data_IF_847842705950
#
_entry.id   IF_847842705950
#
_cell.length_a   1.000
_cell.length_b   1.000
_cell.length_c   1.000
_cell.angle_alpha   90.00
_cell.angle_beta   90.00
_cell.angle_gamma   90.00
#
_symmetry.space_group_name_H-M   'P 1'
#
loop_
_entity.id
_entity.type
_entity.pdbx_description
1 polymer ?
#
# COMPACT_ATOMS: atom_id res chain seq x y z
N UNK A 1 -23.48 40.15 31.70
CA UNK A 1 -23.68 38.55 30.49
C UNK A 1 -22.71 39.12 29.38
N UNK A 2 -21.60 38.66 29.29
CA UNK A 2 -20.14 38.88 28.97
C UNK A 2 -20.42 37.13 27.67
N UNK A 3 -20.83 37.23 26.97
CA UNK A 3 -20.86 36.35 25.73
C UNK A 3 -19.09 35.94 25.06
N UNK A 4 -18.28 34.87 25.71
CA UNK A 4 -16.92 34.60 25.14
C UNK A 4 -17.21 33.86 23.74
N UNK A 5 -16.88 34.45 22.60
CA UNK A 5 -16.88 34.09 21.38
C UNK A 5 -15.22 32.95 21.26
N UNK A 6 -16.11 31.57 21.66
CA UNK A 6 -14.60 30.71 20.93
C UNK A 6 -14.91 30.57 19.24
N UNK A 7 -13.47 31.07 19.18
CA UNK A 7 -13.09 30.79 17.69
C UNK A 7 -12.57 29.39 17.42
N UNK A 8 -13.22 28.43 17.42
CA UNK A 8 -13.42 27.19 16.42
C UNK A 8 -12.25 27.21 15.31
N UNK A 9 -10.70 27.31 15.62
CA UNK A 9 -9.80 27.13 14.59
C UNK A 9 -9.38 25.67 13.96
N UNK A 10 -10.45 24.94 12.49
CA UNK A 10 -10.39 23.86 12.24
C UNK A 10 -9.23 23.47 11.51
N UNK A 11 -8.04 23.25 11.95
CA UNK A 11 -7.03 22.67 11.37
C UNK A 11 -7.44 21.62 10.07
N UNK A 12 -6.75 22.04 8.77
CA UNK A 12 -7.11 20.69 8.12
C UNK A 12 -6.54 19.54 8.63
N UNK A 13 -7.36 18.22 9.05
CA UNK A 13 -7.04 16.63 9.06
C UNK A 13 -6.07 16.24 7.69
N UNK A 14 -5.34 16.96 7.53
CA UNK A 14 -4.74 15.98 5.67
C UNK A 14 -4.43 14.16 6.12
N UNK A 15 -5.73 13.52 6.31
CA UNK A 15 -5.33 12.35 6.18
C UNK A 15 -4.66 11.68 5.10
N UNK A 16 -3.41 12.10 5.02
CA UNK A 16 -2.58 11.13 4.47
C UNK A 16 -2.53 9.87 4.19
N UNK A 17 -3.36 9.59 3.25
CA UNK A 17 -3.58 8.24 3.03
C UNK A 17 -2.19 7.47 3.00
N UNK A 18 -2.20 6.42 4.02
CA UNK A 18 -0.73 5.96 3.96
C UNK A 18 -0.36 5.10 2.89
N UNK A 19 0.33 5.11 2.24
CA UNK A 19 0.47 4.71 1.10
C UNK A 19 1.64 3.34 1.80
N UNK A 20 1.14 2.55 1.61
CA UNK A 20 1.65 0.62 2.02
C UNK A 20 2.48 0.47 0.95
N UNK A 21 4.12 0.21 0.61
CA UNK A 21 4.83 0.10 -0.34
C UNK A 21 5.63 -1.12 0.04
N UNK A 22 5.60 -1.78 -0.81
CA UNK A 22 7.13 -3.12 -1.07
C UNK A 22 7.59 -3.02 -1.94
N UNK A 23 9.38 -2.47 -2.01
CA UNK A 23 9.99 -2.48 -2.91
C UNK A 23 10.38 -4.37 -3.10
N UNK A 24 10.63 -4.33 -4.41
CA UNK A 24 10.94 -6.08 -4.57
C UNK A 24 11.70 -5.63 -6.23
N UNK A 25 13.10 -6.49 -6.22
CA UNK A 25 13.58 -6.72 -7.45
C UNK A 25 13.41 -8.04 -8.09
N UNK A 26 13.36 -8.47 -9.22
CA UNK A 26 13.72 -9.81 -9.94
C UNK A 26 15.13 -10.21 -8.94
N UNK A 27 14.98 -11.76 -8.67
CA UNK A 27 15.94 -12.20 -8.45
C UNK A 27 16.39 -12.90 -9.60
N UNK A 28 16.08 -12.83 -10.90
CA UNK A 28 16.81 -13.28 -12.28
C UNK A 28 16.26 -12.37 -13.04
N UNK A 29 17.17 -11.52 -13.39
CA UNK A 29 16.88 -10.45 -14.24
C UNK A 29 15.64 -10.69 -15.65
N UNK A 30 15.80 -11.66 -16.44
CA UNK A 30 15.35 -12.15 -17.89
C UNK A 30 13.51 -12.79 -16.67
N UNK A 31 13.78 -13.24 -15.52
CA UNK A 31 12.38 -13.37 -15.24
C UNK A 31 11.09 -12.27 -14.59
N UNK A 32 10.32 -11.88 -15.02
CA UNK A 32 9.32 -11.51 -14.09
C UNK A 32 9.20 -11.86 -12.67
N UNK A 33 8.82 -11.17 -11.82
CA UNK A 33 8.66 -11.08 -10.33
C UNK A 33 7.46 -12.68 -10.56
N UNK A 34 7.09 -13.45 -9.82
CA UNK A 34 6.02 -14.00 -10.04
C UNK A 34 4.66 -13.40 -9.03
N UNK A 35 3.79 -13.93 -9.71
CA UNK A 35 2.10 -14.06 -8.52
C UNK A 35 2.58 -14.01 -6.91
N UNK A 36 2.85 -15.58 -7.16
CA UNK A 36 3.44 -16.24 -5.67
C UNK A 36 4.31 -15.54 -4.82
N UNK A 37 5.60 -14.69 -5.67
CA UNK A 37 6.71 -14.20 -5.44
C UNK A 37 6.22 -13.21 -4.10
N UNK A 38 5.09 -12.27 -5.34
CA UNK A 38 4.47 -11.18 -4.77
C UNK A 38 3.41 -11.58 -3.47
N UNK A 39 2.19 -12.70 -3.54
CA UNK A 39 1.63 -13.00 -2.60
C UNK A 39 2.76 -13.22 -1.47
N UNK A 40 3.67 -13.78 -1.66
CA UNK A 40 4.90 -14.29 -0.49
C UNK A 40 5.36 -13.04 0.41
N UNK A 41 5.73 -12.16 -0.03
CA UNK A 41 6.16 -11.07 0.04
C UNK A 41 5.29 -9.98 1.11
N UNK A 42 4.17 -10.13 0.26
CA UNK A 42 3.19 -9.43 1.23
C UNK A 42 2.69 -10.11 2.56
N UNK A 43 2.35 -11.70 2.84
CA UNK A 43 2.15 -12.10 3.81
C UNK A 43 3.17 -12.94 4.83
N UNK A 44 4.31 -12.20 4.40
CA UNK A 44 5.61 -11.97 5.52
C UNK A 44 5.72 -10.93 5.99
N UNK A 45 5.19 -9.72 5.35
CA UNK A 45 4.91 -8.29 6.12
C UNK A 45 3.73 -8.15 6.42
N UNK A 46 2.15 -8.32 5.69
CA UNK A 46 1.11 -7.73 6.66
C UNK A 46 0.65 -9.36 6.90
N UNK A 47 -0.39 -9.25 8.43
CA UNK A 47 -0.81 -10.17 8.54
C UNK A 47 -3.09 -10.32 8.15
N UNK A 48 -3.34 -10.72 7.75
CA UNK A 48 -4.51 -11.02 7.00
C UNK A 48 -4.89 -11.48 6.13
N UNK A 49 -6.09 -11.23 5.27
CA UNK A 49 -6.62 -11.63 4.02
C UNK A 49 -6.06 -10.76 2.66
N UNK A 50 -5.30 -11.45 1.63
CA UNK A 50 -5.39 -11.12 0.39
C UNK A 50 -6.83 -11.12 -0.18
N UNK A 51 -7.02 -9.88 -0.52
CA UNK A 51 -8.62 -10.00 -1.28
C UNK A 51 -8.36 -10.03 -2.70
N UNK A 52 -7.45 -9.50 -3.44
CA UNK A 52 -6.90 -9.17 -4.98
C UNK A 52 -5.71 -8.67 -5.10
N UNK A 53 -5.06 -9.14 -6.66
CA UNK A 53 -3.90 -9.01 -6.67
C UNK A 53 -4.07 -8.66 -8.49
N UNK A 54 -3.46 -7.35 -8.67
CA UNK A 54 -3.57 -6.70 -9.93
C UNK A 54 -2.13 -6.50 -10.06
N UNK A 55 -1.62 -7.12 -11.50
CA UNK A 55 -0.93 -6.36 -12.66
C UNK A 55 -1.06 -4.62 -12.76
N UNK A 56 -0.10 -3.58 -12.37
CA UNK A 56 0.01 -2.11 -13.11
C UNK A 56 1.84 -2.15 -13.64
N UNK A 57 1.94 -2.80 -14.24
CA UNK A 57 3.03 -2.45 -15.05
C UNK A 57 3.51 -0.89 -15.36
N UNK A 58 4.34 -0.08 -14.83
CA UNK A 58 4.68 1.53 -15.04
C UNK A 58 6.31 1.10 -15.87
N UNK A 59 6.41 2.31 -16.67
CA UNK A 59 7.22 2.14 -17.66
C UNK A 59 8.53 2.01 -17.06
N UNK A 60 9.35 2.24 -15.44
CA UNK A 60 9.96 1.70 -14.79
C UNK A 60 9.80 0.59 -14.21
N UNK A 61 8.91 0.25 -13.98
CA UNK A 61 8.65 -0.55 -13.00
C UNK A 61 7.74 -1.90 -13.66
N UNK A 62 7.92 -2.88 -14.40
CA UNK A 62 7.27 -3.94 -15.48
C UNK A 62 6.56 -4.46 -14.81
N UNK A 63 7.29 -5.24 -13.16
CA UNK A 63 6.91 -6.10 -12.56
C UNK A 63 5.57 -5.38 -11.31
N UNK A 64 5.18 -4.06 -11.30
CA UNK A 64 4.51 -3.20 -10.85
C UNK A 64 2.73 -4.26 -10.37
N UNK A 65 2.97 -4.35 -8.79
CA UNK A 65 1.46 -4.86 -8.24
C UNK A 65 0.32 -4.01 -7.42
N UNK A 66 -0.39 -4.11 -7.48
CA UNK A 66 -1.38 -3.51 -6.39
C UNK A 66 -2.21 -4.70 -5.59
N UNK A 67 -1.71 -5.10 -4.74
CA UNK A 67 -2.53 -5.56 -3.62
C UNK A 67 -3.29 -5.12 -2.77
N UNK A 68 -4.70 -5.58 -2.94
CA UNK A 68 -5.66 -5.26 -1.35
C UNK A 68 -5.81 -6.26 -0.67
N UNK A 69 -5.57 -5.89 0.59
CA UNK A 69 -6.05 -6.61 1.71
C UNK A 69 -6.75 -6.42 3.01
N UNK A 70 -7.30 -7.26 3.89
CA UNK A 70 -7.89 -6.75 4.95
C UNK A 70 -7.14 -7.60 6.13
N UNK A 71 -6.50 -6.65 6.73
CA UNK A 71 -5.80 -6.67 7.82
C UNK A 71 -6.52 -7.42 8.97
N UNK A 72 -6.15 -8.35 10.14
CA UNK A 72 -6.57 -8.70 11.50
C UNK A 72 -7.19 -8.20 11.75
N UNK A 73 -7.02 -6.15 11.97
CA UNK A 73 -7.55 -5.42 12.56
C UNK A 73 -8.51 -4.60 12.07
N UNK A 74 -9.24 -5.47 10.99
CA UNK A 74 -10.14 -4.87 9.96
C UNK A 74 -10.33 -3.42 9.08
N UNK A 75 -8.87 -3.49 8.91
CA UNK A 75 -8.16 -2.11 8.22
C UNK A 75 -8.64 -2.23 6.28
N UNK A 76 -8.80 -2.47 5.91
CA UNK A 76 -8.37 -2.09 4.42
C UNK A 76 -6.89 -1.59 3.84
N UNK A 77 -6.36 -2.41 3.31
CA UNK A 77 -5.17 -1.55 2.89
C UNK A 77 -4.74 -2.18 1.26
N UNK A 78 -3.94 -0.74 0.93
CA UNK A 78 -4.25 -0.75 -0.40
C UNK A 78 -2.27 -0.85 -0.89
N UNK A 79 -1.46 -1.98 -1.12
CA UNK A 79 -0.30 -2.18 -1.02
C UNK A 79 0.73 -1.96 -2.49
N UNK A 80 1.27 -1.34 -2.67
CA UNK A 80 2.19 -1.31 -4.17
C UNK A 80 3.39 -2.49 -3.95
N UNK A 81 3.53 -3.23 -4.87
CA UNK A 81 4.40 -4.03 -4.55
C UNK A 81 5.41 -3.95 -5.75
N UNK A 82 6.43 -3.83 -6.04
CA UNK A 82 7.85 -3.69 -7.04
C UNK A 82 7.52 -2.08 -7.89
N UNK A 83 6.90 -1.29 -7.41
CA UNK A 83 6.23 -0.37 -7.73
C UNK A 83 6.83 0.89 -7.38
N UNK A 84 8.21 1.00 -6.53
CA UNK A 84 9.05 1.96 -6.20
C UNK A 84 10.49 1.00 -5.89
N UNK A 85 11.26 1.69 -5.95
CA UNK A 85 12.67 1.63 -5.61
C UNK A 85 13.00 1.45 -3.64
N UNK A 86 12.19 2.06 -2.89
CA UNK A 86 11.65 2.34 -1.48
C UNK A 86 10.68 2.20 -0.91
#
# INVERSE_FOLDING_TARGET
>A
MTSILLNMVTMPVNAAEVMHKISMTRANPTQPISRDAILSMVKSKYSGRILSVQEKPKPEFPDCHIVKMLSLDGEYLTIDVACSKD
#
